data_IF_133886642731
#
_entry.id   IF_133886642731
#
_cell.length_a   1.000
_cell.length_b   1.000
_cell.length_c   1.000
_cell.angle_alpha   90.00
_cell.angle_beta   90.00
_cell.angle_gamma   90.00
#
_symmetry.space_group_name_H-M   'P 1'
#
loop_
_entity.id
_entity.type
_entity.pdbx_description
1 polymer ?
#
# COMPACT_ATOMS: atom_id res chain seq x y z
N UNK A 1 5.07 -23.67 33.34
CA UNK A 1 6.65 -23.52 33.61
C UNK A 1 6.24 -21.83 33.35
N UNK A 2 6.43 -21.02 34.64
CA UNK A 2 6.26 -19.46 34.56
C UNK A 2 6.68 -18.91 35.52
N UNK A 3 8.46 -18.76 35.99
CA UNK A 3 8.96 -18.69 37.00
C UNK A 3 10.19 -17.96 37.15
N UNK A 4 10.40 -17.29 35.49
CA UNK A 4 11.80 -16.80 34.53
C UNK A 4 11.07 -14.85 34.88
N UNK A 5 9.85 -14.84 34.41
CA UNK A 5 9.40 -13.44 34.11
C UNK A 5 9.65 -12.63 34.88
N UNK A 6 9.59 -12.67 36.21
CA UNK A 6 9.73 -12.38 37.20
C UNK A 6 11.36 -11.16 37.89
N UNK A 7 12.15 -11.44 36.69
CA UNK A 7 13.31 -10.46 37.08
C UNK A 7 13.34 -9.54 35.80
N UNK A 8 13.47 -8.40 36.44
CA UNK A 8 13.41 -7.43 35.40
C UNK A 8 14.18 -7.18 34.04
N UNK A 9 15.43 -7.73 34.29
CA UNK A 9 16.52 -8.06 33.56
C UNK A 9 16.67 -8.62 32.77
N UNK A 10 15.72 -9.90 32.63
CA UNK A 10 15.43 -11.09 31.76
C UNK A 10 14.31 -10.43 31.07
N UNK A 11 13.23 -9.72 31.36
CA UNK A 11 12.39 -9.04 30.57
C UNK A 11 13.04 -7.91 29.82
N UNK A 12 13.69 -7.28 30.16
CA UNK A 12 14.28 -6.28 29.12
C UNK A 12 15.45 -7.02 28.14
N UNK A 13 15.93 -8.35 28.44
CA UNK A 13 16.47 -9.03 27.36
C UNK A 13 15.89 -9.49 26.24
N UNK A 14 14.96 -10.24 26.70
CA UNK A 14 13.92 -10.53 26.32
C UNK A 14 12.71 -9.87 25.10
N UNK A 15 12.70 -8.34 25.63
CA UNK A 15 12.00 -7.28 24.75
C UNK A 15 12.64 -7.05 23.95
N UNK A 16 14.32 -6.68 24.58
CA UNK A 16 15.43 -6.28 23.09
C UNK A 16 15.60 -7.20 22.15
N UNK A 17 15.46 -8.48 22.64
CA UNK A 17 15.61 -9.87 21.40
C UNK A 17 14.13 -9.80 20.30
N UNK A 18 13.36 -9.92 21.62
CA UNK A 18 11.74 -9.55 20.30
C UNK A 18 11.60 -8.66 19.39
N UNK A 19 12.28 -7.30 20.18
CA UNK A 19 12.27 -5.82 19.22
C UNK A 19 13.41 -5.95 18.31
N UNK A 20 14.28 -6.55 18.34
CA UNK A 20 15.24 -7.24 17.13
C UNK A 20 14.94 -7.96 16.11
N UNK A 21 14.62 -9.10 16.68
CA UNK A 21 13.07 -9.57 15.93
C UNK A 21 11.99 -8.92 15.26
N UNK A 22 12.33 -8.38 13.89
CA UNK A 22 11.42 -7.44 13.84
C UNK A 22 10.65 -8.76 12.60
N UNK A 23 9.26 -9.08 13.54
CA UNK A 23 8.52 -9.95 12.65
C UNK A 23 7.66 -9.11 11.94
N UNK A 24 7.91 -7.79 11.24
CA UNK A 24 7.66 -7.66 10.35
C UNK A 24 7.50 -8.09 8.95
N UNK A 25 6.77 -9.13 8.26
CA UNK A 25 6.88 -9.62 7.06
C UNK A 25 6.85 -8.48 6.45
N UNK A 26 7.88 -8.09 5.47
CA UNK A 26 7.90 -6.76 4.61
C UNK A 26 6.65 -6.44 3.99
N UNK A 27 5.57 -6.68 4.13
CA UNK A 27 4.16 -6.79 3.62
C UNK A 27 3.46 -5.48 3.71
N UNK A 28 2.67 -5.08 2.91
CA UNK A 28 1.93 -3.68 3.23
C UNK A 28 0.43 -4.20 2.76
N UNK A 29 -0.49 -3.32 2.83
CA UNK A 29 -1.76 -3.28 2.16
C UNK A 29 -2.51 -2.05 2.32
N UNK A 30 -3.03 -1.47 1.31
CA UNK A 30 -3.74 -0.47 1.20
C UNK A 30 -5.02 -0.63 1.07
N UNK A 31 -5.89 0.20 1.18
CA UNK A 31 -7.17 -0.30 0.93
C UNK A 31 -8.16 1.71 0.65
N UNK A 32 -8.48 1.25 -0.38
CA UNK A 32 -9.55 2.99 -0.99
C UNK A 32 -11.02 2.55 -1.03
N UNK A 33 -11.62 2.95 -0.22
CA UNK A 33 -12.89 3.02 -0.11
C UNK A 33 -14.12 4.40 -0.71
N UNK A 34 -14.78 4.34 -1.47
CA UNK A 34 -16.03 5.43 -1.60
C UNK A 34 -17.31 5.19 -1.77
N UNK A 35 -18.03 6.11 -1.44
CA UNK A 35 -19.09 6.06 -1.68
C UNK A 35 -19.90 6.69 -2.71
N UNK A 36 -20.19 5.75 -3.49
CA UNK A 36 -20.91 6.22 -5.04
C UNK A 36 -22.24 6.93 -4.61
N UNK A 37 -22.56 7.97 -5.32
CA UNK A 37 -24.42 8.73 -5.52
C UNK A 37 -25.73 7.75 -5.32
N UNK A 38 -25.06 6.63 -5.95
CA UNK A 38 -26.57 5.41 -5.85
C UNK A 38 -26.37 4.82 -4.60
N UNK A 39 -25.74 5.44 -3.43
CA UNK A 39 -25.77 4.36 -2.37
C UNK A 39 -24.68 3.30 -2.06
N UNK A 40 -23.57 3.16 -3.38
CA UNK A 40 -22.79 1.75 -3.19
C UNK A 40 -21.53 2.21 -3.05
N UNK A 41 -21.23 1.30 -1.78
CA UNK A 41 -19.99 1.47 -1.60
C UNK A 41 -18.61 0.69 -2.68
N UNK A 42 -17.96 1.10 -2.75
CA UNK A 42 -16.82 1.24 -3.83
C UNK A 42 -14.97 0.74 -2.91
N UNK A 43 -14.56 -0.31 -3.39
CA UNK A 43 -13.11 -0.17 -2.60
C UNK A 43 -12.27 -1.08 -3.55
N UNK A 44 -11.15 -0.74 -3.30
CA UNK A 44 -9.98 -0.89 -3.93
C UNK A 44 -8.83 -1.21 -3.04
N UNK A 45 -8.12 -2.64 -3.36
CA UNK A 45 -7.28 -2.74 -2.45
C UNK A 45 -6.22 -3.00 -2.49
N UNK A 46 -4.87 -2.77 -2.65
CA UNK A 46 -3.67 -2.96 -3.07
C UNK A 46 -2.68 -3.77 -1.69
N UNK A 47 -2.39 -5.06 -1.90
CA UNK A 47 -0.90 -5.68 -1.16
C UNK A 47 -0.24 -6.27 -1.69
N UNK A 48 1.15 -6.75 -1.13
CA UNK A 48 2.30 -6.56 -1.62
C UNK A 48 3.50 -6.84 -0.33
N UNK A 49 4.39 -6.99 -1.09
CA UNK A 49 5.98 -6.86 0.02
C UNK A 49 7.00 -5.80 -0.73
N UNK A 50 7.65 -5.06 0.35
CA UNK A 50 8.58 -4.28 0.05
C UNK A 50 7.68 -2.82 -0.29
N UNK A 51 7.48 -2.19 0.64
CA UNK A 51 6.85 -0.78 0.44
C UNK A 51 7.61 0.34 -0.48
N UNK A 52 9.12 0.48 0.08
CA UNK A 52 10.03 0.84 -1.18
C UNK A 52 10.28 0.39 -1.82
N UNK A 53 9.99 -0.89 -2.76
CA UNK A 53 9.67 -1.10 -4.24
C UNK A 53 8.49 -0.57 -4.55
N UNK A 54 7.24 -0.72 -3.97
CA UNK A 54 5.96 -0.35 -4.38
C UNK A 54 6.18 1.11 -4.77
N UNK A 55 6.57 2.21 -3.92
CA UNK A 55 6.51 3.15 -4.00
C UNK A 55 7.30 3.98 -5.14
N UNK A 56 8.79 3.39 -5.43
CA UNK A 56 9.64 3.09 -6.64
C UNK A 56 9.27 3.21 -7.55
N UNK A 57 8.35 2.13 -7.82
CA UNK A 57 7.59 1.85 -9.12
C UNK A 57 6.34 2.76 -9.90
N UNK A 58 5.44 3.39 -8.27
CA UNK A 58 4.62 4.31 -8.51
C UNK A 58 5.67 5.42 -8.82
N UNK A 59 7.19 5.83 -8.49
CA UNK A 59 7.45 7.41 -8.50
C UNK A 59 8.21 7.18 -10.08
N UNK A 60 8.20 6.24 -10.66
CA UNK A 60 9.09 5.70 -11.96
C UNK A 60 7.94 5.91 -13.14
N UNK A 61 6.64 5.55 -12.55
CA UNK A 61 5.64 5.37 -13.80
C UNK A 61 5.16 6.75 -14.03
N UNK A 62 5.54 7.34 -12.91
CA UNK A 62 4.91 9.07 -12.57
C UNK A 62 5.96 10.17 -13.91
N UNK A 63 7.42 9.16 -13.76
CA UNK A 63 8.38 10.00 -14.13
C UNK A 63 8.62 9.99 -15.70
N UNK A 64 8.19 8.76 -15.83
CA UNK A 64 7.97 8.48 -17.12
C UNK A 64 6.48 8.95 -18.05
N UNK A 65 5.52 9.17 -17.25
CA UNK A 65 4.75 9.66 -18.08
C UNK A 65 4.82 11.21 -18.23
N UNK A 66 5.33 12.13 -17.07
CA UNK A 66 5.92 13.44 -17.16
C UNK A 66 6.90 13.55 -18.39
N UNK A 67 8.08 12.14 -18.83
CA UNK A 67 9.15 12.42 -19.85
C UNK A 67 8.35 12.39 -21.36
N UNK A 68 7.10 11.42 -20.84
CA UNK A 68 6.37 11.04 -22.73
C UNK A 68 5.48 11.79 -23.20
N UNK A 69 5.02 12.38 -21.94
CA UNK A 69 3.47 13.63 -22.59
C UNK A 69 3.67 14.54 -22.16
N UNK A 70 3.69 15.63 -23.18
CA UNK A 70 4.25 16.44 -23.44
C UNK A 70 2.32 17.72 -22.73
N UNK A 71 3.41 18.35 -21.86
CA UNK A 71 2.42 18.59 -20.66
C UNK A 71 2.99 20.37 -20.39
N UNK A 72 1.90 21.26 -20.07
CA UNK A 72 2.78 22.75 -19.98
C UNK A 72 3.35 22.58 -18.31
N UNK A 73 4.72 23.01 -18.03
CA UNK A 73 5.24 23.27 -17.01
C UNK A 73 4.20 23.71 -15.98
N UNK A 74 3.71 23.14 -14.76
CA UNK A 74 2.57 23.07 -13.83
C UNK A 74 3.00 22.22 -12.86
N UNK A 75 2.42 22.71 -11.34
CA UNK A 75 2.29 21.61 -10.54
C UNK A 75 0.96 20.55 -11.31
N UNK A 76 1.11 19.40 -11.21
CA UNK A 76 0.29 18.52 -11.63
C UNK A 76 -0.02 16.89 -10.31
N UNK A 77 -1.15 16.71 -9.49
CA UNK A 77 -1.90 15.57 -9.15
C UNK A 77 -1.55 14.67 -9.24
N UNK A 78 -1.01 13.57 -9.23
CA UNK A 78 -0.58 12.20 -9.74
C UNK A 78 -1.77 11.43 -9.90
N UNK A 79 -2.98 11.62 -9.56
CA UNK A 79 -4.22 11.58 -10.38
C UNK A 79 -4.52 12.05 -11.83
N UNK A 80 -4.00 13.31 -11.37
CA UNK A 80 -4.15 14.31 -12.90
C UNK A 80 -2.84 13.39 -14.60
N UNK A 81 -1.64 12.67 -13.86
CA UNK A 81 -1.30 12.08 -14.45
C UNK A 81 -1.33 10.62 -15.29
N UNK A 82 -2.14 9.86 -14.73
CA UNK A 82 -2.69 8.80 -15.06
C UNK A 82 -4.04 8.48 -15.34
N UNK A 83 -4.36 7.49 -16.20
CA UNK A 83 -6.19 6.74 -15.94
C UNK A 83 -5.33 5.49 -15.04
N UNK A 84 -6.37 5.43 -14.18
CA UNK A 84 -6.30 4.64 -12.93
C UNK A 84 -6.23 3.40 -13.29
N UNK A 85 -7.00 3.25 -14.76
CA UNK A 85 -7.07 1.20 -15.05
C UNK A 85 -5.41 0.71 -16.18
N UNK A 86 -4.66 1.86 -16.64
CA UNK A 86 -4.03 1.78 -17.33
C UNK A 86 -3.16 1.79 -16.28
N UNK A 87 -2.98 2.77 -15.41
CA UNK A 87 -2.06 2.67 -14.53
C UNK A 87 -1.80 1.24 -13.45
N UNK A 88 -2.81 0.44 -13.30
CA UNK A 88 -3.07 -0.44 -12.16
C UNK A 88 -2.70 -1.87 -13.02
N UNK A 89 -2.81 -1.82 -14.42
CA UNK A 89 -2.05 -3.04 -15.35
C UNK A 89 -0.91 -2.69 -16.11
N UNK A 90 0.04 -1.12 -15.79
CA UNK A 90 1.01 -1.65 -15.80
C UNK A 90 2.06 -1.48 -14.39
N UNK A 91 1.45 -1.16 -13.21
CA UNK A 91 1.39 -1.79 -11.69
C UNK A 91 1.65 -2.87 -11.64
N UNK A 92 0.80 -3.74 -12.46
CA UNK A 92 0.53 -5.65 -11.97
C UNK A 92 2.25 -5.94 -13.04
N UNK A 93 2.61 -5.29 -13.68
CA UNK A 93 3.46 -6.39 -14.44
C UNK A 93 4.73 -6.02 -13.53
N UNK A 94 4.89 -5.03 -12.79
CA UNK A 94 5.97 -4.91 -11.66
C UNK A 94 5.48 -5.42 -9.97
N UNK A 95 4.51 -6.62 -10.16
CA UNK A 95 4.44 -7.73 -9.26
C UNK A 95 3.64 -6.90 -8.29
N UNK A 96 2.83 -5.93 -8.47
CA UNK A 96 1.91 -4.92 -7.47
C UNK A 96 0.62 -5.71 -7.72
N UNK A 97 -0.13 -6.31 -6.55
CA UNK A 97 -1.68 -6.74 -6.77
C UNK A 97 -2.51 -5.59 -6.04
N UNK A 98 -3.42 -5.74 -7.35
CA UNK A 98 -4.55 -4.71 -7.04
C UNK A 98 -5.94 -5.79 -7.26
N UNK A 99 -6.38 -5.41 -5.87
CA UNK A 99 -7.70 -5.96 -6.26
C UNK A 99 -8.88 -4.89 -6.08
N UNK A 100 -9.58 -4.92 -7.51
CA UNK A 100 -10.96 -4.40 -7.11
C UNK A 100 -11.81 -4.87 -6.39
N UNK A 101 -11.80 -4.66 -5.24
CA UNK A 101 -13.21 -4.93 -4.85
C UNK A 101 -14.46 -4.71 -5.11
N UNK A 102 -15.31 -6.35 -5.05
CA UNK A 102 -16.50 -5.90 -5.48
C UNK A 102 -17.87 -5.01 -4.88
N UNK A 103 -18.27 -4.23 -5.32
CA UNK A 103 -19.32 -2.86 -5.16
C UNK A 103 -20.47 -3.86 -4.35
N UNK A 104 -20.47 -3.39 -2.74
CA UNK A 104 -21.63 -3.66 -2.62
C UNK A 104 -22.29 -2.64 -1.74
N UNK A 105 -23.66 -2.78 -1.31
CA UNK A 105 -24.82 -2.27 -0.27
C UNK A 105 -23.92 -1.81 1.29
N UNK A 106 -23.93 -1.06 1.73
CA UNK A 106 -23.26 -0.73 2.83
C UNK A 106 -24.16 -1.71 3.84
N UNK A 107 -23.65 -2.29 5.00
CA UNK A 107 -24.53 -3.28 5.87
C UNK A 107 -25.21 -1.98 6.80
N UNK A 108 -26.54 -2.05 7.03
CA UNK A 108 -27.37 -1.37 7.74
C UNK A 108 -27.52 -1.83 9.10
#
# INVERSE_FOLDING_TARGET
>A
MLRGLARPKLRDALVALLTRIRMGTGGFAVKAEAEGADGRTHACSVNGHGVGHATGIVATLAAESLYTSPRAASISHIEQLFNPAEFFRRAADHRLTVDPGTPHLPAT
#
